data_IF_023830480046
#
_entry.id   IF_023830480046
#
_cell.length_a   1.000
_cell.length_b   1.000
_cell.length_c   1.000
_cell.angle_alpha   90.00
_cell.angle_beta   90.00
_cell.angle_gamma   90.00
#
_symmetry.space_group_name_H-M   'P 1'
#
loop_
_entity.id
_entity.type
_entity.pdbx_description
1 polymer ?
#
# COMPACT_ATOMS: atom_id res chain seq x y z
N UNK A 1 25.49 -14.16 31.67
CA UNK A 1 24.27 -15.43 31.03
C UNK A 1 22.61 -14.45 31.13
N UNK A 2 22.19 -14.68 29.77
CA UNK A 2 20.97 -14.36 29.11
C UNK A 2 20.67 -13.51 29.22
N UNK A 3 20.45 -12.32 27.77
CA UNK A 3 19.60 -11.50 26.90
C UNK A 3 18.47 -12.58 26.63
N UNK A 4 17.11 -11.59 27.32
CA UNK A 4 16.11 -12.02 26.80
C UNK A 4 15.85 -10.94 25.35
N UNK A 5 16.16 -11.27 24.11
CA UNK A 5 15.41 -10.95 22.95
C UNK A 5 14.19 -11.84 23.18
N UNK A 6 13.30 -10.85 23.78
CA UNK A 6 11.75 -11.63 23.58
C UNK A 6 11.64 -11.40 21.37
N UNK A 7 11.57 -12.29 21.26
CA UNK A 7 11.23 -12.57 19.89
C UNK A 7 9.59 -11.93 19.79
N UNK A 8 9.28 -10.93 18.91
CA UNK A 8 7.79 -10.23 18.56
C UNK A 8 7.49 -10.88 17.62
N UNK A 9 6.91 -12.21 17.79
CA UNK A 9 6.04 -13.42 16.90
C UNK A 9 5.17 -12.36 16.28
N UNK A 10 5.16 -11.27 16.13
CA UNK A 10 4.38 -10.35 15.25
C UNK A 10 3.18 -11.63 14.26
N UNK A 11 2.39 -11.88 14.59
CA UNK A 11 1.21 -12.49 13.94
C UNK A 11 0.89 -11.87 12.49
N UNK A 12 2.10 -12.05 11.60
CA UNK A 12 1.97 -11.79 10.23
C UNK A 12 0.91 -12.28 9.13
N UNK A 13 0.15 -11.15 8.39
CA UNK A 13 -1.07 -11.88 7.83
C UNK A 13 -0.69 -13.06 6.73
N UNK A 14 -0.77 -14.15 6.34
CA UNK A 14 -0.67 -15.03 5.53
C UNK A 14 -0.86 -14.37 3.89
N UNK A 15 -0.37 -13.39 3.27
CA UNK A 15 -0.79 -12.67 2.40
C UNK A 15 -0.86 -13.75 1.00
N UNK A 16 -0.23 -14.49 0.84
CA UNK A 16 0.01 -15.54 -0.04
C UNK A 16 -1.30 -16.61 -0.32
N UNK A 17 -1.57 -16.91 1.16
CA UNK A 17 -2.85 -17.75 0.71
C UNK A 17 -3.66 -17.19 -0.17
N UNK A 18 -4.52 -18.15 -0.79
CA UNK A 18 -4.99 -18.49 -1.74
C UNK A 18 -6.63 -17.52 -1.54
N UNK A 19 -7.13 -16.38 -2.22
CA UNK A 19 -8.45 -15.90 -1.60
C UNK A 19 -9.34 -16.88 -2.53
N UNK A 20 -8.94 -17.32 -3.53
CA UNK A 20 -9.66 -17.91 -4.72
C UNK A 20 -10.42 -18.72 -3.86
N UNK A 21 -12.04 -19.30 -4.37
CA UNK A 21 -13.38 -19.71 -3.46
C UNK A 21 -12.88 -19.28 -2.14
N UNK A 22 -12.31 -19.24 -1.34
CA UNK A 22 -12.08 -18.67 -0.16
C UNK A 22 -12.87 -17.64 0.22
N UNK A 23 -14.12 -17.42 1.16
CA UNK A 23 -14.93 -16.05 0.92
C UNK A 23 -14.62 -15.38 2.36
N UNK A 24 -13.79 -16.34 3.27
CA UNK A 24 -13.38 -16.24 4.67
C UNK A 24 -12.21 -15.75 4.57
N UNK A 25 -11.35 -15.69 4.13
CA UNK A 25 -10.24 -15.71 3.94
C UNK A 25 -9.91 -14.51 2.68
N UNK A 26 -10.72 -13.80 1.73
CA UNK A 26 -11.20 -12.71 0.63
C UNK A 26 -11.62 -11.88 1.77
N UNK A 27 -12.55 -12.03 2.85
CA UNK A 27 -12.90 -11.07 3.40
C UNK A 27 -11.68 -10.69 4.45
N UNK A 28 -10.87 -11.70 5.14
CA UNK A 28 -9.99 -10.72 5.60
C UNK A 28 -8.96 -10.30 4.67
N UNK A 29 -8.40 -10.80 3.68
CA UNK A 29 -7.22 -9.85 2.93
C UNK A 29 -7.87 -8.71 2.67
N UNK A 30 -9.24 -8.97 2.50
CA UNK A 30 -9.68 -7.05 2.07
C UNK A 30 -9.77 -6.41 3.90
N UNK A 31 -10.32 -6.65 4.39
CA UNK A 31 -10.24 -6.07 5.50
C UNK A 31 -8.48 -5.58 6.11
N UNK A 32 -7.43 -6.58 6.02
CA UNK A 32 -6.22 -6.54 6.70
C UNK A 32 -5.53 -4.98 5.39
N UNK A 33 -5.85 -5.73 4.43
CA UNK A 33 -5.12 -4.24 3.13
C UNK A 33 -5.75 -3.46 3.70
N UNK A 34 -7.18 -3.16 3.22
CA UNK A 34 -7.38 -1.74 3.63
C UNK A 34 -6.94 -1.43 4.96
N UNK A 35 -6.52 -2.28 6.17
CA UNK A 35 -6.14 -1.33 7.63
C UNK A 35 -4.76 -0.86 7.11
N UNK A 36 -3.81 -1.86 6.43
CA UNK A 36 -2.35 -1.71 6.23
C UNK A 36 -2.20 -0.44 5.13
N UNK A 37 -3.10 0.11 4.37
CA UNK A 37 -3.32 0.84 3.36
C UNK A 37 -3.62 2.08 4.38
N UNK A 38 -4.52 2.22 4.86
CA UNK A 38 -4.27 3.33 6.08
C UNK A 38 -3.35 3.58 6.50
N UNK A 39 -2.28 2.56 7.25
CA UNK A 39 -1.32 2.88 8.17
C UNK A 39 -0.75 3.47 6.80
N UNK A 40 -0.15 2.80 5.96
CA UNK A 40 0.53 3.76 4.99
C UNK A 40 0.66 4.87 4.39
N UNK A 41 -1.41 5.45 3.95
CA UNK A 41 -1.32 6.90 3.93
C UNK A 41 -1.04 7.77 5.19
N UNK A 42 -0.99 7.41 6.34
CA UNK A 42 -0.44 8.06 7.39
C UNK A 42 1.09 8.41 7.44
N UNK A 43 1.83 6.71 7.53
CA UNK A 43 3.22 7.11 7.41
C UNK A 43 3.35 7.86 6.04
N UNK A 44 3.01 8.22 4.73
CA UNK A 44 3.10 8.91 3.91
C UNK A 44 2.85 10.62 3.79
N UNK A 45 2.34 10.64 5.34
CA UNK A 45 1.96 12.07 5.64
C UNK A 45 0.51 12.50 5.35
N UNK A 46 -0.50 11.60 4.28
CA UNK A 46 -1.95 11.93 3.69
C UNK A 46 -2.72 12.27 4.25
N UNK A 47 -2.84 13.80 4.49
CA UNK A 47 -4.21 14.16 4.95
C UNK A 47 -5.75 13.52 4.61
N UNK A 48 -6.47 13.01 5.96
CA UNK A 48 -7.19 12.76 5.83
C UNK A 48 -8.25 13.25 4.12
N UNK A 49 -8.99 13.09 3.74
CA UNK A 49 -9.58 13.12 2.62
C UNK A 49 -8.63 14.22 1.42
N UNK A 50 -7.68 13.68 1.25
CA UNK A 50 -6.69 13.78 0.23
C UNK A 50 -6.84 12.73 -0.78
N UNK A 51 -6.55 11.12 0.02
CA UNK A 51 -7.10 10.45 -0.77
C UNK A 51 -8.27 9.36 -0.41
N UNK A 52 -8.20 8.48 -1.55
CA UNK A 52 -9.83 7.54 -1.17
C UNK A 52 -9.07 6.05 -0.76
N UNK A 53 -9.56 5.10 -0.53
CA UNK A 53 -9.44 3.68 -0.31
C UNK A 53 -10.63 2.84 -0.69
N UNK A 54 -10.53 2.52 -1.61
CA UNK A 54 -11.54 1.52 -2.33
C UNK A 54 -11.51 -0.13 -2.10
N UNK A 55 -12.38 -0.60 -2.35
CA UNK A 55 -12.51 -2.32 -2.10
C UNK A 55 -13.10 -2.77 -3.47
N UNK A 56 -12.45 -3.61 -4.36
CA UNK A 56 -13.27 -3.87 -5.67
C UNK A 56 -12.98 -5.85 -5.11
N UNK A 57 -14.12 -6.32 -4.56
CA UNK A 57 -14.03 -8.03 -4.13
C UNK A 57 -13.72 -8.80 -5.64
N UNK A 58 -14.52 -8.28 -6.84
CA UNK A 58 -14.53 -9.13 -8.28
C UNK A 58 -14.99 -10.63 -7.71
N UNK A 59 -15.17 -11.66 -8.96
CA UNK A 59 -15.51 -12.59 -8.74
C UNK A 59 -14.93 -13.49 -7.82
N UNK A 60 -15.88 -15.04 -7.02
CA UNK A 60 -15.21 -15.63 -6.07
C UNK A 60 -13.54 -16.13 -6.62
N UNK A 61 -13.70 -16.85 -7.49
CA UNK A 61 -12.29 -17.02 -8.18
C UNK A 61 -10.49 -16.45 -8.30
N UNK A 62 -10.98 -15.10 -8.02
CA UNK A 62 -9.47 -14.29 -7.15
C UNK A 62 -10.36 -13.77 -6.37
N UNK A 63 -8.88 -12.34 -5.55
CA UNK A 63 -9.27 -11.84 -4.77
C UNK A 63 -9.46 -10.42 -4.77
N UNK A 64 -9.63 -9.92 -6.27
CA UNK A 64 -10.10 -8.69 -6.15
C UNK A 64 -8.87 -8.01 -5.60
N UNK A 65 -9.39 -6.38 -5.68
CA UNK A 65 -8.02 -5.78 -5.36
C UNK A 65 -8.77 -4.23 -4.23
N UNK A 66 -7.81 -3.77 -3.55
CA UNK A 66 -7.89 -2.70 -2.78
C UNK A 66 -6.70 -1.78 -3.27
N UNK A 67 -7.43 -0.88 -3.54
CA UNK A 67 -6.60 0.39 -4.09
C UNK A 67 -6.81 1.99 -3.58
N UNK A 68 -5.94 2.23 -2.69
CA UNK A 68 -5.58 3.60 -2.40
C UNK A 68 -4.92 4.66 -3.57
N UNK A 69 -5.75 5.77 -3.93
CA UNK A 69 -5.74 6.35 -4.52
C UNK A 69 -5.73 8.33 -4.31
N UNK A 70 -4.36 8.45 -4.68
CA UNK A 70 -4.24 10.13 -3.95
C UNK A 70 -3.78 10.85 -5.22
N UNK A 71 -3.98 12.07 -5.38
CA UNK A 71 -3.35 12.73 -6.62
C UNK A 71 -1.90 12.62 -7.51
N UNK A 72 -1.22 12.09 -6.68
CA UNK A 72 0.21 11.48 -7.14
C UNK A 72 1.06 10.31 -7.02
N UNK A 73 -0.40 8.86 -6.66
CA UNK A 73 0.03 7.82 -6.67
C UNK A 73 -1.65 7.03 -6.30
N UNK A 74 -1.24 5.95 -7.19
CA UNK A 74 -1.94 5.22 -7.09
C UNK A 74 -1.47 3.58 -6.82
N UNK A 75 -2.05 3.50 -5.63
CA UNK A 75 -1.18 1.83 -5.00
C UNK A 75 -2.05 0.84 -4.72
N UNK A 76 -2.27 -0.10 -5.25
CA UNK A 76 -3.58 -0.89 -5.52
C UNK A 76 -2.48 -2.37 -4.72
N UNK A 77 -3.64 -3.33 -4.13
CA UNK A 77 -3.12 -4.67 -3.56
C UNK A 77 -4.24 -5.62 -4.12
N UNK A 78 -3.71 -6.58 -4.43
CA UNK A 78 -4.16 -8.23 -5.23
C UNK A 78 -3.10 -9.06 -5.08
N UNK A 79 -3.82 -10.13 -5.54
CA UNK A 79 -3.27 -11.48 -5.70
C UNK A 79 -3.32 -11.53 -7.48
N UNK A 80 -2.08 -10.92 -7.76
CA UNK A 80 -2.67 -10.74 -9.67
C UNK A 80 -1.88 -11.57 -10.36
N UNK A 81 -1.91 -12.95 -9.89
CA UNK A 81 -1.52 -14.13 -10.57
C UNK A 81 -0.22 -14.11 -11.19
N UNK A 82 1.17 -13.29 -10.96
CA UNK A 82 2.37 -13.39 -10.96
C UNK A 82 2.48 -14.51 -9.81
N UNK A 83 3.11 -15.45 -10.33
CA UNK A 83 4.10 -16.49 -9.78
C UNK A 83 4.97 -16.07 -8.85
N UNK A 84 5.58 -14.66 -8.62
CA UNK A 84 6.65 -13.94 -8.27
C UNK A 84 6.45 -13.23 -6.92
N UNK A 85 4.99 -13.56 -6.03
CA UNK A 85 4.85 -12.84 -4.47
C UNK A 85 4.50 -11.28 -4.62
N UNK A 86 4.94 -10.62 -6.19
CA UNK A 86 4.50 -9.45 -6.05
C UNK A 86 2.86 -9.29 -6.28
N UNK A 87 2.34 -8.59 -5.26
CA UNK A 87 0.56 -8.25 -5.22
C UNK A 87 0.52 -6.64 -4.89
N UNK A 88 1.05 -5.98 -4.58
CA UNK A 88 1.17 -4.16 -4.35
C UNK A 88 2.26 -3.61 -6.03
N UNK A 89 0.61 -3.44 -6.43
CA UNK A 89 1.25 -2.09 -7.79
C UNK A 89 1.02 -0.56 -7.61
N UNK A 90 2.18 -0.34 -7.81
CA UNK A 90 2.72 1.48 -7.54
C UNK A 90 2.90 2.19 -8.69
N UNK A 91 1.84 3.19 -8.88
CA UNK A 91 2.32 4.06 -9.58
C UNK A 91 2.12 5.38 -9.68
N UNK A 92 2.89 6.68 -10.47
CA UNK A 92 2.25 8.20 -10.66
C UNK A 92 0.75 7.98 -10.73
N UNK A 93 0.47 9.39 -10.31
CA UNK A 93 -0.90 9.60 -11.25
C UNK A 93 -1.09 11.44 -11.08
N UNK A 94 -2.00 11.93 -12.09
CA UNK A 94 -1.81 13.33 -12.60
C UNK A 94 -3.27 13.37 -12.19
N UNK A 95 -3.69 13.94 -10.82
CA UNK A 95 -5.25 13.84 -10.10
C UNK A 95 -5.59 13.04 -9.64
N UNK A 96 -6.28 13.12 -8.91
CA UNK A 96 -7.80 11.70 -8.30
C UNK A 96 -8.80 11.29 -9.98
N UNK A 97 -8.98 11.86 -10.67
CA UNK A 97 -9.19 10.84 -11.74
C UNK A 97 -8.62 10.19 -12.59
N UNK A 98 -7.22 10.83 -12.67
CA UNK A 98 -6.03 9.71 -13.51
C UNK A 98 -6.25 7.95 -12.79
N UNK A 99 -6.78 7.12 -13.58
CA UNK A 99 -6.78 5.68 -13.10
C UNK A 99 -6.07 5.16 -14.29
N UNK A 100 -5.37 5.51 -15.12
CA UNK A 100 -4.14 5.24 -16.03
C UNK A 100 -2.66 4.54 -15.13
N UNK A 101 -2.34 6.22 -14.60
CA UNK A 101 -1.14 6.46 -13.97
C UNK A 101 -0.06 6.40 -15.29
N UNK A 102 1.42 6.44 -14.07
CA UNK A 102 2.57 6.01 -14.71
C UNK A 102 3.05 4.40 -14.78
N UNK A 103 3.94 4.48 -15.01
CA UNK A 103 4.62 2.87 -15.19
C UNK A 103 4.41 2.36 -14.14
N UNK A 104 4.22 0.47 -14.44
CA UNK A 104 3.69 -0.16 -13.24
C UNK A 104 5.01 -0.79 -12.45
N UNK A 105 5.05 -1.05 -11.07
CA UNK A 105 6.19 -0.81 -10.11
C UNK A 105 5.68 -1.35 -9.09
N UNK A 106 5.90 -3.23 -9.08
CA UNK A 106 5.69 -4.27 -7.99
C UNK A 106 6.76 -4.19 -7.36
N UNK A 107 5.84 -4.95 -5.75
CA UNK A 107 6.33 -5.21 -4.79
C UNK A 107 5.54 -5.96 -3.87
N UNK A 108 6.38 -6.82 -2.92
CA UNK A 108 5.83 -8.12 -2.36
C UNK A 108 4.76 -7.45 -1.71
N UNK A 109 3.80 -8.42 -1.64
CA UNK A 109 2.42 -8.22 -0.44
C UNK A 109 3.07 -8.29 1.03
N UNK A 110 3.77 -9.34 1.31
CA UNK A 110 4.58 -9.21 2.63
C UNK A 110 5.31 -8.04 3.36
N UNK A 111 5.25 -6.47 2.53
CA UNK A 111 5.70 -5.15 2.79
C UNK A 111 4.45 -4.42 3.75
N UNK A 112 2.94 -5.24 3.23
CA UNK A 112 2.30 -4.75 4.27
C UNK A 112 2.34 -5.00 6.03
N UNK A 113 3.54 -5.71 6.20
CA UNK A 113 3.98 -6.10 7.53
C UNK A 113 4.86 -4.79 7.89
N UNK A 114 5.74 -4.64 7.24
CA UNK A 114 6.43 -3.57 7.63
C UNK A 114 6.11 -2.16 6.33
N UNK A 115 5.08 -1.33 7.20
CA UNK A 115 5.16 -0.05 6.66
C UNK A 115 5.85 1.27 5.94
N UNK A 116 6.71 1.19 7.03
CA UNK A 116 8.06 2.11 6.68
C UNK A 116 8.70 1.79 5.21
N UNK A 117 9.16 0.72 5.53
CA UNK A 117 9.56 -0.48 4.19
C UNK A 117 8.83 -0.12 2.97
N UNK A 118 7.99 0.37 2.79
CA UNK A 118 6.44 0.15 2.05
C UNK A 118 6.78 1.31 1.68
N UNK A 119 6.35 2.63 2.61
CA UNK A 119 6.67 3.65 2.24
C UNK A 119 7.82 4.57 1.96
N UNK A 120 8.88 4.17 2.09
CA UNK A 120 10.09 3.96 1.58
C UNK A 120 10.33 3.28 0.01
N UNK A 121 9.46 2.19 -0.11
CA UNK A 121 9.54 2.44 -1.60
C UNK A 121 8.30 3.34 -2.74
N UNK A 122 7.22 3.57 -1.85
CA UNK A 122 6.76 4.35 -2.64
C UNK A 122 7.13 6.34 -3.18
N UNK A 123 8.12 6.75 -1.80
CA UNK A 123 8.07 7.76 -2.24
C UNK A 123 9.20 7.91 -3.43
N UNK A 124 10.05 7.59 -3.70
CA UNK A 124 11.11 7.50 -4.65
C UNK A 124 9.95 7.31 -6.43
N UNK A 125 9.05 6.85 -6.89
CA UNK A 125 8.29 6.48 -7.16
C UNK A 125 7.12 7.37 -7.42
N UNK A 126 6.34 7.79 -6.35
CA UNK A 126 5.34 8.85 -6.42
C UNK A 126 5.88 10.05 -6.09
N UNK A 127 6.58 10.62 -5.76
CA UNK A 127 7.60 12.00 -4.62
C UNK A 127 6.92 12.71 -3.99
N UNK A 128 5.56 11.77 -3.03
CA UNK A 128 4.97 11.82 -2.03
C UNK A 128 6.32 11.62 -0.98
N UNK A 129 5.48 12.73 0.01
CA UNK A 129 6.62 12.87 1.43
C UNK A 129 7.76 13.85 1.18
N UNK A 130 8.07 14.20 0.25
CA UNK A 130 9.30 14.88 0.28
C UNK A 130 9.27 16.48 0.23
N UNK A 131 7.79 16.93 1.09
CA UNK A 131 7.70 18.03 1.10
C UNK A 131 7.59 18.81 2.90
N UNK A 132 9.27 18.91 2.95
CA UNK A 132 8.87 19.63 4.46
C UNK A 132 10.56 20.56 4.21
N UNK A 133 11.22 20.17 3.29
CA UNK A 133 12.99 20.92 3.07
C UNK A 133 13.10 22.11 2.29
N UNK A 134 12.38 22.49 1.46
CA UNK A 134 12.26 23.55 0.52
C UNK A 134 11.04 24.69 1.00
N UNK A 135 10.74 24.87 1.84
CA UNK A 135 9.66 25.82 2.15
C UNK A 135 10.41 26.80 3.12
N UNK A 136 11.17 27.09 2.93
CA UNK A 136 12.46 28.26 4.21
C UNK A 136 13.15 28.98 2.94
N UNK A 137 12.84 29.80 1.96
CA UNK A 137 13.51 30.80 0.99
C UNK A 137 12.52 31.43 0.23
N UNK A 138 11.68 32.26 1.25
CA UNK A 138 11.97 33.92 0.07
C UNK A 138 11.48 34.73 1.60
N UNK A 139 12.22 35.47 1.42
CA UNK A 139 12.77 37.21 1.58
C UNK A 139 11.68 38.01 2.62
N UNK A 140 12.48 38.31 3.80
CA UNK A 140 12.11 39.81 4.01
C UNK A 140 12.90 40.31 3.49
N UNK A 141 12.71 41.21 2.71
CA UNK A 141 13.19 42.26 2.26
C UNK A 141 12.11 43.80 2.56
#
# INVERSE_FOLDING_TARGET
MRSPGHLVETNMFQWNKSCSYDEQQKKRFHTTARSRLKSLASELGLQPGSYDIRSNKAGIAVSGEITLHHERAYIQVGQFGLSSGHGILIRTCKGRKDYTGGPNHFVALDMLDDIPTLAAAVRPITGIGRESCDASSSRAA
#
